data_IF_072153347317
#
_entry.id   IF_072153347317
#
_cell.length_a   1.000
_cell.length_b   1.000
_cell.length_c   1.000
_cell.angle_alpha   90.00
_cell.angle_beta   90.00
_cell.angle_gamma   90.00
#
_symmetry.space_group_name_H-M   'P 1'
#
loop_
_entity.id
_entity.type
_entity.pdbx_description
1 polymer ?
#
# COMPACT_ATOMS: atom_id res chain seq x y z
N UNK A 1 46.14 -18.13 -12.91
CA UNK A 1 45.11 -17.03 -13.23
C UNK A 1 43.51 -17.79 -13.22
N UNK A 2 43.71 -19.15 -13.61
CA UNK A 2 42.03 -19.60 -13.14
C UNK A 2 41.91 -19.77 -12.19
N UNK A 3 42.85 -19.90 -10.81
CA UNK A 3 41.89 -20.03 -9.38
C UNK A 3 41.69 -18.84 -8.74
N UNK A 4 42.71 -17.83 -9.27
CA UNK A 4 42.16 -16.33 -8.54
C UNK A 4 40.63 -16.03 -8.90
N UNK A 5 40.12 -16.19 -10.51
CA UNK A 5 38.88 -15.94 -11.11
C UNK A 5 37.63 -16.92 -10.33
N UNK A 6 37.93 -18.28 -10.04
CA UNK A 6 37.00 -18.70 -8.77
C UNK A 6 37.51 -18.27 -7.68
N UNK A 7 38.01 -17.89 -7.16
CA UNK A 7 38.07 -17.63 -5.79
C UNK A 7 37.18 -16.02 -5.95
N UNK A 8 36.92 -15.21 -6.83
CA UNK A 8 36.49 -13.74 -6.85
C UNK A 8 34.80 -14.19 -7.39
N UNK A 9 35.09 -14.94 -8.11
CA UNK A 9 33.07 -15.14 -8.88
C UNK A 9 32.41 -16.12 -7.11
N UNK A 10 33.32 -16.82 -6.30
CA UNK A 10 32.70 -17.11 -4.82
C UNK A 10 32.29 -15.97 -3.95
N UNK A 11 33.75 -15.34 -3.75
CA UNK A 11 33.47 -14.37 -3.06
C UNK A 11 32.24 -13.00 -3.34
N UNK A 12 31.75 -12.89 -4.83
CA UNK A 12 31.22 -11.91 -5.21
C UNK A 12 29.38 -12.94 -5.04
N UNK A 13 29.53 -14.09 -5.02
CA UNK A 13 28.47 -15.20 -4.67
C UNK A 13 27.91 -14.78 -2.86
N UNK A 14 29.16 -14.62 -2.21
CA UNK A 14 28.69 -14.55 -0.60
C UNK A 14 28.15 -13.34 -0.11
N UNK A 15 28.46 -12.05 -1.71
CA UNK A 15 28.02 -10.91 -1.48
C UNK A 15 26.30 -10.74 -1.12
N UNK A 16 25.56 -11.50 -1.62
CA UNK A 16 24.56 -11.37 -2.15
C UNK A 16 23.59 -11.81 -1.34
N UNK A 17 23.40 -11.05 0.02
CA UNK A 17 22.96 -11.13 1.49
C UNK A 17 21.49 -10.65 1.29
N UNK A 18 20.53 -10.97 2.13
CA UNK A 18 19.14 -11.24 1.88
C UNK A 18 18.45 -9.45 1.17
N UNK A 19 18.04 -10.26 0.08
CA UNK A 19 17.28 -8.98 -0.48
C UNK A 19 15.72 -8.91 0.66
N UNK A 20 16.05 -7.62 1.08
CA UNK A 20 14.80 -7.10 1.70
C UNK A 20 13.99 -6.75 0.46
N UNK A 21 12.83 -7.29 0.25
CA UNK A 21 11.65 -7.21 -0.92
C UNK A 21 11.16 -5.53 -0.57
N UNK A 22 10.88 -5.38 -1.88
CA UNK A 22 10.13 -3.85 -1.65
C UNK A 22 8.57 -4.30 -1.31
N UNK A 23 7.91 -3.31 -0.49
CA UNK A 23 6.56 -3.71 -0.18
C UNK A 23 6.24 -2.94 -1.34
N UNK A 24 4.67 -3.58 -1.33
CA UNK A 24 4.04 -3.15 -2.78
C UNK A 24 3.39 -1.79 -2.92
N UNK A 25 4.04 -0.89 -3.72
CA UNK A 25 3.93 0.47 -4.16
C UNK A 25 3.02 1.06 -5.25
N UNK A 26 1.95 1.62 -5.33
CA UNK A 26 1.30 2.36 -6.07
C UNK A 26 1.85 3.11 -6.71
N UNK A 27 1.99 3.73 -7.77
CA UNK A 27 1.71 5.02 -8.95
C UNK A 27 0.62 5.81 -7.81
N UNK A 28 0.91 7.21 -8.08
CA UNK A 28 -0.01 8.06 -7.19
C UNK A 28 -0.53 7.56 -5.91
N UNK A 29 0.47 7.48 -5.15
CA UNK A 29 -0.04 7.13 -3.86
C UNK A 29 -0.17 8.91 -2.70
N UNK A 30 -0.12 9.98 -3.62
CA UNK A 30 -0.74 11.20 -2.87
C UNK A 30 -2.26 11.12 -2.87
N UNK A 31 -2.96 10.83 -4.31
CA UNK A 31 -4.08 11.02 -4.52
C UNK A 31 -4.98 10.15 -3.78
N UNK A 32 -4.16 9.01 -2.80
CA UNK A 32 -5.19 8.05 -1.79
C UNK A 32 -3.51 7.75 -0.53
N UNK A 33 -3.52 9.32 0.55
CA UNK A 33 -2.66 9.13 1.70
C UNK A 33 -2.98 8.28 2.79
N UNK A 34 -4.12 7.77 2.71
CA UNK A 34 -4.68 7.02 3.68
C UNK A 34 -4.28 5.35 3.30
N UNK A 35 -3.84 4.95 2.02
CA UNK A 35 -3.07 3.84 1.92
C UNK A 35 -1.40 3.60 2.64
N UNK A 36 -0.88 5.24 2.33
CA UNK A 36 0.50 4.95 3.15
C UNK A 36 0.46 5.12 4.69
N UNK A 37 -0.55 5.68 5.01
CA UNK A 37 -0.28 6.01 6.51
C UNK A 37 -1.82 6.36 7.64
N UNK A 38 -2.02 5.32 8.10
CA UNK A 38 -3.89 5.33 8.94
C UNK A 38 -3.79 6.91 9.29
N UNK A 39 -2.21 7.52 9.77
CA UNK A 39 -2.80 8.78 10.72
C UNK A 39 -3.60 9.81 9.75
N UNK A 40 -3.00 9.85 8.61
CA UNK A 40 -3.60 10.38 7.00
C UNK A 40 -4.95 10.48 6.84
N UNK A 41 -5.81 9.36 7.22
CA UNK A 41 -7.57 9.19 7.07
C UNK A 41 -7.82 10.36 7.69
N UNK A 42 -8.75 11.80 6.78
CA UNK A 42 -9.46 12.15 6.87
C UNK A 42 -8.72 13.39 7.34
N UNK A 43 -7.15 13.72 6.78
CA UNK A 43 -6.59 14.76 6.93
C UNK A 43 -6.45 15.68 5.29
N UNK A 44 -7.71 15.96 5.42
CA UNK A 44 -8.23 16.97 3.56
C UNK A 44 -9.07 17.90 4.32
N UNK A 45 -8.82 19.12 3.55
CA UNK A 45 -9.82 20.21 3.51
C UNK A 45 -11.30 20.15 3.21
N UNK A 46 -11.47 19.10 2.29
CA UNK A 46 -12.86 18.74 2.33
C UNK A 46 -13.65 18.32 3.10
N UNK A 47 -14.95 17.87 2.98
CA UNK A 47 -15.81 17.06 3.67
C UNK A 47 -15.49 15.53 3.56
N UNK A 48 -15.00 15.03 2.30
CA UNK A 48 -14.75 13.94 1.97
C UNK A 48 -13.99 13.92 0.65
N UNK A 49 -12.97 12.38 0.75
CA UNK A 49 -12.19 12.41 -0.72
C UNK A 49 -12.94 10.92 -0.90
N UNK A 50 -12.94 10.02 -1.55
CA UNK A 50 -13.05 8.92 -2.37
C UNK A 50 -11.90 8.82 -3.78
N UNK A 51 -11.34 7.73 -4.12
CA UNK A 51 -10.57 7.58 -4.54
C UNK A 51 -10.16 6.03 -5.48
N UNK A 52 -10.06 5.98 -6.45
CA UNK A 52 -10.27 4.68 -7.56
C UNK A 52 -8.85 4.60 -7.84
N UNK A 53 -8.39 3.89 -8.58
CA UNK A 53 -6.88 3.26 -9.06
C UNK A 53 -7.29 2.21 -9.44
N UNK A 54 -6.76 2.05 -10.78
CA UNK A 54 -6.56 0.04 -11.22
C UNK A 54 -4.92 0.34 -12.51
N UNK A 55 -4.43 -0.44 -12.03
CA UNK A 55 -3.33 -0.83 -12.24
C UNK A 55 -2.92 -2.38 -13.11
N UNK A 56 -2.47 -2.26 -14.03
CA UNK A 56 -2.19 -3.74 -14.61
C UNK A 56 -0.57 -3.71 -14.68
N UNK A 57 0.09 -4.61 -14.24
CA UNK A 57 1.75 -4.72 -14.59
C UNK A 57 1.86 -5.80 -15.93
N UNK A 58 3.45 -5.82 -15.79
CA UNK A 58 3.58 -6.68 -16.93
C UNK A 58 3.54 -7.08 -18.08
N UNK A 59 2.03 -6.52 -18.45
CA UNK A 59 1.27 -6.33 -19.76
C UNK A 59 1.83 -6.95 -21.11
N UNK A 60 3.39 -6.38 -21.14
CA UNK A 60 3.83 -7.00 -22.25
C UNK A 60 4.71 -7.66 -22.81
N UNK A 61 4.91 -8.38 -21.63
CA UNK A 61 5.38 -9.42 -21.59
C UNK A 61 4.87 -10.62 -20.72
N UNK A 62 3.47 -10.78 -20.30
CA UNK A 62 2.85 -11.72 -19.24
C UNK A 62 1.80 -12.03 -19.99
N UNK A 63 1.76 -13.44 -20.88
CA UNK A 63 0.22 -13.41 -21.19
C UNK A 63 -1.19 -13.42 -20.24
N UNK A 64 -0.82 -13.67 -19.12
CA UNK A 64 -1.58 -12.96 -18.09
C UNK A 64 -1.15 -12.23 -17.05
N UNK A 65 -1.33 -11.03 -17.64
CA UNK A 65 -0.41 -9.87 -16.12
C UNK A 65 -1.52 -9.69 -14.44
N UNK A 66 -0.53 -8.97 -14.07
CA UNK A 66 -1.00 -8.85 -13.27
C UNK A 66 -2.09 -7.39 -12.42
N UNK A 67 -3.36 -7.51 -12.35
CA UNK A 67 -4.08 -6.31 -11.94
C UNK A 67 -4.13 -6.00 -10.30
N UNK A 68 -4.31 -5.04 -10.15
CA UNK A 68 -4.34 -4.30 -9.15
C UNK A 68 -6.00 -3.00 -9.20
N UNK A 69 -6.91 -3.51 -8.40
CA UNK A 69 -8.10 -2.72 -8.02
C UNK A 69 -7.87 -2.21 -6.61
N UNK A 70 -7.76 -0.96 -6.29
CA UNK A 70 -8.21 -0.26 -5.12
C UNK A 70 -9.25 0.94 -4.87
N UNK A 71 -9.89 0.85 -4.06
CA UNK A 71 -11.19 1.97 -3.80
C UNK A 71 -10.64 2.40 -2.63
N UNK A 72 -10.63 3.81 -2.17
CA UNK A 72 -10.66 4.03 -1.00
C UNK A 72 -11.30 5.18 -0.72
N UNK A 73 -11.67 5.46 0.51
CA UNK A 73 -12.96 6.62 1.03
C UNK A 73 -12.30 7.13 2.64
N UNK A 74 -12.48 8.43 2.60
CA UNK A 74 -12.10 9.08 3.52
C UNK A 74 -12.76 10.81 3.87
N UNK A 75 -13.44 10.41 5.50
CA UNK A 75 -13.79 11.71 6.19
C UNK A 75 -13.56 12.03 7.42
N UNK A 76 -13.08 13.22 7.13
CA UNK A 76 -13.27 13.93 8.56
C UNK A 76 -14.53 14.47 9.16
N UNK A 77 -14.77 13.79 10.40
CA UNK A 77 -15.81 14.50 11.33
C UNK A 77 -15.66 16.16 11.17
N UNK A 78 -16.54 16.81 12.49
CA UNK A 78 -16.80 18.07 13.16
C UNK A 78 -15.38 17.94 14.12
N UNK A 79 -15.53 17.15 14.39
CA UNK A 79 -14.96 16.64 15.60
C UNK A 79 -13.55 16.39 15.47
N UNK A 80 -12.56 15.66 16.65
CA UNK A 80 -11.07 15.55 16.30
C UNK A 80 -10.94 13.83 15.73
N UNK A 81 -11.93 13.30 15.37
CA UNK A 81 -12.07 11.94 14.78
C UNK A 81 -12.08 11.95 13.47
N UNK A 82 -11.38 11.04 12.79
CA UNK A 82 -11.57 10.97 11.22
C UNK A 82 -11.79 9.25 10.90
N UNK A 83 -12.80 9.22 10.11
CA UNK A 83 -13.24 7.86 9.17
C UNK A 83 -12.60 7.50 7.97
N UNK A 84 -12.53 6.21 7.80
CA UNK A 84 -12.24 6.23 6.87
C UNK A 84 -12.04 4.25 5.85
N UNK A 85 -11.65 4.12 4.89
CA UNK A 85 -11.61 2.56 4.40
C UNK A 85 -11.34 2.46 3.19
N UNK A 86 -10.76 0.94 2.60
CA UNK A 86 -9.91 0.70 1.63
C UNK A 86 -10.52 -0.61 1.22
N UNK A 87 -10.68 -0.71 0.48
CA UNK A 87 -10.81 -2.17 -0.49
C UNK A 87 -10.10 -2.50 -1.94
N UNK A 88 -8.92 -3.54 -1.63
CA UNK A 88 -8.09 -3.62 -2.77
C UNK A 88 -8.29 -5.02 -3.37
N UNK A 89 -8.18 -5.14 -4.65
CA UNK A 89 -8.32 -6.28 -5.00
C UNK A 89 -7.15 -7.09 -6.19
N UNK A 90 -6.01 -7.94 -5.48
CA UNK A 90 -4.83 -7.80 -6.32
C UNK A 90 -4.97 -9.11 -6.78
N UNK A 91 -4.95 -9.60 -8.18
CA UNK A 91 -4.81 -10.32 -8.90
C UNK A 91 -3.49 -11.01 -9.49
N UNK A 92 -3.10 -12.12 -9.17
CA UNK A 92 -1.93 -12.38 -9.69
C UNK A 92 -2.11 -13.53 -11.15
N UNK A 93 -1.38 -12.50 -11.95
CA UNK A 93 -2.37 -13.08 -13.67
C UNK A 93 -1.27 -14.70 -13.89
N UNK A 94 -0.41 -14.82 -13.79
CA UNK A 94 0.60 -15.86 -14.09
C UNK A 94 0.49 -17.52 -12.61
N UNK A 95 0.25 -16.58 -11.60
CA UNK A 95 -0.01 -17.30 -10.58
C UNK A 95 -1.42 -17.84 -9.75
N UNK A 96 -2.37 -17.84 -10.91
CA UNK A 96 -3.48 -17.43 -10.45
C UNK A 96 -4.06 -17.56 -9.32
N UNK A 97 -4.02 -16.09 -8.18
CA UNK A 97 -4.02 -15.71 -7.20
C UNK A 97 -4.80 -14.80 -7.11
N UNK A 98 -6.42 -15.05 -6.11
CA UNK A 98 -6.33 -13.78 -6.11
C UNK A 98 -6.55 -13.20 -4.67
N UNK A 99 -5.88 -11.62 -4.10
CA UNK A 99 -5.97 -11.46 -2.93
C UNK A 99 -7.06 -10.23 -2.81
N UNK A 100 -8.06 -10.30 -1.71
CA UNK A 100 -8.87 -9.50 -1.38
C UNK A 100 -9.08 -9.13 -0.09
N UNK A 101 -8.75 -7.57 0.04
CA UNK A 101 -7.94 -7.08 1.24
C UNK A 101 -8.89 -5.83 1.71
N UNK A 102 -9.70 -5.73 2.54
CA UNK A 102 -10.56 -4.78 3.21
C UNK A 102 -10.11 -4.40 4.59
N UNK A 103 -9.90 -2.85 4.70
CA UNK A 103 -9.48 -2.34 5.77
C UNK A 103 -10.24 -0.94 6.33
N UNK A 104 -10.47 -1.07 7.13
CA UNK A 104 -11.52 0.15 8.01
C UNK A 104 -9.76 0.94 8.60
N UNK A 105 -10.19 2.32 8.55
CA UNK A 105 -9.36 3.16 9.50
C UNK A 105 -10.16 3.86 9.95
N UNK A 106 -9.16 4.89 11.33
CA UNK A 106 -9.63 6.06 12.15
C UNK A 106 -8.60 6.45 12.47
N UNK A 107 -8.59 7.88 12.31
CA UNK A 107 -7.48 8.69 13.24
C UNK A 107 -8.07 9.81 13.90
N UNK A 108 -7.28 10.19 15.35
CA UNK A 108 -7.49 11.15 15.94
C UNK A 108 -6.25 12.71 16.10
N UNK A 109 -6.86 13.44 15.33
CA UNK A 109 -5.99 14.60 15.64
C UNK A 109 -6.05 15.32 16.82
N UNK A 110 -4.72 15.98 17.18
CA UNK A 110 -4.31 16.20 18.24
C UNK A 110 -3.94 17.89 17.99
N UNK A 111 -4.64 18.98 18.16
CA UNK A 111 -4.04 20.35 17.77
C UNK A 111 -3.29 20.33 18.93
N UNK A 112 -1.99 20.85 18.65
CA UNK A 112 -1.16 21.16 19.73
C UNK A 112 -1.18 22.55 19.96
N UNK A 113 -1.78 23.47 19.15
CA UNK A 113 -1.79 25.13 19.87
C UNK A 113 -3.86 25.28 19.78
N UNK A 114 -3.80 26.32 19.93
CA UNK A 114 -5.15 26.85 20.45
C UNK A 114 -5.85 27.37 19.01
N UNK A 115 -4.51 27.83 18.22
CA UNK A 115 -4.89 28.21 16.77
C UNK A 115 -5.30 27.41 15.95
N UNK A 116 -4.79 25.79 16.45
CA UNK A 116 -4.77 24.97 15.46
C UNK A 116 -3.57 24.60 14.37
N UNK A 117 -2.48 25.65 14.25
CA UNK A 117 -1.64 25.28 12.82
C UNK A 117 -0.41 23.93 13.36
N UNK A 118 -0.77 23.80 14.63
CA UNK A 118 0.54 22.39 14.71
C UNK A 118 -0.77 21.41 15.21
N UNK A 119 -0.47 20.77 14.00
CA UNK A 119 -1.65 19.27 14.43
C UNK A 119 -1.02 17.49 14.39
N UNK A 120 -0.55 16.98 15.47
CA UNK A 120 -0.08 16.25 15.19
C UNK A 120 -1.52 14.73 15.35
N UNK A 121 -1.14 13.96 14.33
CA UNK A 121 -2.35 12.75 13.83
C UNK A 121 -2.05 11.50 14.34
N UNK A 122 -2.59 10.56 15.05
CA UNK A 122 -2.51 9.51 15.46
C UNK A 122 -3.91 8.47 14.44
N UNK A 123 -3.14 7.17 13.97
CA UNK A 123 -4.21 6.70 13.47
C UNK A 123 -4.06 5.10 13.68
N UNK A 124 -5.06 4.27 13.19
CA UNK A 124 -5.09 2.86 13.10
C UNK A 124 -5.85 2.37 11.75
N UNK A 125 -5.29 1.48 11.49
CA UNK A 125 -5.67 0.63 10.47
C UNK A 125 -6.18 -0.99 10.93
N UNK A 126 -7.44 -1.19 10.49
CA UNK A 126 -7.86 -2.66 11.09
C UNK A 126 -8.30 -3.43 9.48
N UNK A 127 -7.75 -4.51 9.34
CA UNK A 127 -8.21 -5.08 8.24
C UNK A 127 -8.43 -6.48 7.96
N UNK A 128 -9.12 -6.94 7.22
CA UNK A 128 -8.93 -8.23 6.82
C UNK A 128 -8.47 -8.66 5.62
N UNK A 129 -7.17 -9.71 5.14
CA UNK A 129 -6.93 -10.19 4.00
C UNK A 129 -7.42 -11.50 4.04
N UNK A 130 -7.88 -11.97 2.39
CA UNK A 130 -8.09 -13.27 1.60
C UNK A 130 -7.59 -13.00 1.00
N UNK A 131 -6.63 -14.52 0.32
CA UNK A 131 -6.12 -14.94 -0.15
C UNK A 131 -7.21 -16.27 -0.99
N UNK A 132 -7.39 -16.48 -2.19
CA UNK A 132 -7.51 -17.95 -3.07
C UNK A 132 -7.20 -17.92 -4.49
N UNK A 133 -6.86 -19.58 -4.58
CA UNK A 133 -6.63 -19.41 -5.61
C UNK A 133 -7.80 -19.91 -6.74
N UNK A 134 -7.72 -19.12 -7.81
CA UNK A 134 -8.48 -19.51 -9.09
C UNK A 134 -8.10 -20.48 -9.36
N UNK A 135 -8.86 -21.74 -9.44
CA UNK A 135 -8.57 -22.71 -9.97
C UNK A 135 -9.60 -22.16 -11.46
N UNK A 136 -9.33 -23.07 -12.36
CA UNK A 136 -9.60 -22.73 -13.70
C UNK A 136 -10.47 -23.83 -14.22
#
# INVERSE_FOLDING_TARGET
MKRKIKFTTVLLCALIGRSIAQDFHLSMYDAAPIFLNPAMTGLIETKMRAHAHYRTQWSAIAFKPFTTALVSFDMPTKTKWSYGGQISNMRAGISNYNVLEVIGSGSYLLPLDKEKYHQLSLGMHLGVKKRWSIRL
#
